data_IF_405815915279
#
_entry.id   IF_405815915279
#
_cell.length_a   1.000
_cell.length_b   1.000
_cell.length_c   1.000
_cell.angle_alpha   90.00
_cell.angle_beta   90.00
_cell.angle_gamma   90.00
#
_symmetry.space_group_name_H-M   'P 1'
#
loop_
_entity.id
_entity.type
_entity.pdbx_description
1 polymer ?
#
# COMPACT_ATOMS: atom_id res chain seq x y z
N UNK A 1 -5.37 1.48 58.80
CA UNK A 1 -6.39 2.68 58.61
C UNK A 1 -5.37 3.16 57.28
N UNK A 2 -5.18 2.83 55.98
CA UNK A 2 -5.04 3.66 54.76
C UNK A 2 -5.09 4.43 54.42
N UNK A 3 -4.86 5.87 54.34
CA UNK A 3 -5.09 6.99 53.41
C UNK A 3 -5.20 6.58 52.00
N UNK A 4 -6.14 6.35 51.45
CA UNK A 4 -6.50 7.12 50.00
C UNK A 4 -6.23 8.60 49.94
N UNK A 5 -5.57 9.24 49.94
CA UNK A 5 -5.13 10.27 49.17
C UNK A 5 -6.31 10.70 47.83
N UNK A 6 -7.63 11.07 47.92
CA UNK A 6 -8.08 11.81 46.85
C UNK A 6 -7.36 12.37 45.39
N UNK A 7 -7.09 12.02 44.74
CA UNK A 7 -6.34 12.82 43.40
C UNK A 7 -7.54 13.68 42.59
N UNK A 8 -7.41 14.99 42.98
CA UNK A 8 -7.78 16.15 42.60
C UNK A 8 -8.22 15.81 41.13
N UNK A 9 -9.85 16.04 40.54
CA UNK A 9 -9.73 15.93 39.07
C UNK A 9 -9.19 15.86 38.27
N UNK A 10 -9.17 17.49 38.54
CA UNK A 10 -7.11 18.03 37.02
C UNK A 10 -6.00 16.84 37.12
N UNK A 11 -5.65 16.20 38.16
CA UNK A 11 -4.67 15.26 38.00
C UNK A 11 -4.95 14.25 37.66
N UNK A 12 -6.34 13.67 37.75
CA UNK A 12 -6.41 12.41 36.55
C UNK A 12 -6.66 12.93 35.19
N UNK A 13 -7.00 14.42 34.86
CA UNK A 13 -7.17 14.42 33.51
C UNK A 13 -5.92 14.82 32.88
N UNK A 14 -5.30 15.52 33.81
CA UNK A 14 -3.49 15.37 33.23
C UNK A 14 -2.71 13.74 32.81
N UNK A 15 -2.94 13.01 33.93
CA UNK A 15 -2.50 11.59 33.43
C UNK A 15 -3.07 11.20 32.59
N UNK A 16 -4.57 11.18 32.15
CA UNK A 16 -5.57 10.47 31.23
C UNK A 16 -4.72 11.27 29.78
N UNK A 17 -4.63 12.58 29.54
CA UNK A 17 -3.98 13.27 28.90
C UNK A 17 -2.71 12.83 28.08
N UNK A 18 -1.79 12.84 28.98
CA UNK A 18 -0.27 12.61 29.16
C UNK A 18 -0.23 10.95 28.43
N UNK A 19 -1.14 9.83 28.59
CA UNK A 19 -1.43 8.76 28.69
C UNK A 19 -1.91 8.73 27.34
N UNK A 20 -2.98 9.55 26.60
CA UNK A 20 -3.07 9.38 25.40
C UNK A 20 -1.75 9.81 24.40
N UNK A 21 -1.82 10.84 24.21
CA UNK A 21 -0.31 10.99 23.97
C UNK A 21 1.04 10.49 23.32
N UNK A 22 1.23 9.46 24.93
CA UNK A 22 2.68 8.48 24.62
C UNK A 22 2.02 7.28 24.07
N UNK A 23 0.86 6.89 24.15
CA UNK A 23 0.07 5.69 23.15
C UNK A 23 0.28 5.94 21.69
N UNK A 24 -0.05 7.39 21.62
CA UNK A 24 -0.11 7.83 19.85
C UNK A 24 1.15 8.12 19.27
N UNK A 25 2.07 8.27 20.12
CA UNK A 25 3.43 8.30 19.55
C UNK A 25 4.41 7.27 19.30
N UNK A 26 3.84 5.92 19.34
CA UNK A 26 4.53 4.74 18.88
C UNK A 26 3.29 4.06 17.90
N UNK A 27 2.14 4.96 17.19
CA UNK A 27 2.04 4.01 15.99
C UNK A 27 2.56 4.91 14.97
N UNK A 28 2.69 4.30 13.82
CA UNK A 28 3.27 5.00 12.42
C UNK A 28 2.51 4.25 11.46
N UNK A 29 2.11 4.93 10.42
CA UNK A 29 1.13 4.63 9.60
C UNK A 29 1.89 5.44 8.10
N UNK A 30 1.83 4.24 7.29
CA UNK A 30 2.62 4.94 5.76
C UNK A 30 1.79 4.17 5.12
N UNK A 31 1.76 5.19 3.84
CA UNK A 31 1.18 4.73 2.63
C UNK A 31 2.52 5.06 0.78
N UNK A 32 2.85 3.87 0.64
CA UNK A 32 3.64 4.09 -0.31
C UNK A 32 2.41 3.46 -1.41
N UNK A 33 2.64 4.05 -2.84
CA UNK A 33 2.29 3.71 -4.25
C UNK A 33 3.20 4.32 -4.79
N UNK A 34 3.18 2.97 -6.08
CA UNK A 34 4.67 3.30 -6.85
C UNK A 34 3.54 2.47 -8.41
N UNK A 35 4.24 4.07 -9.34
CA UNK A 35 3.46 3.82 -10.42
C UNK A 35 1.90 4.72 -10.06
N UNK A 36 1.45 5.06 -11.25
CA UNK A 36 -0.03 5.46 -11.85
C UNK A 36 -0.59 4.19 -11.60
N UNK A 37 -1.71 4.02 -11.18
CA UNK A 37 -2.69 2.98 -11.33
C UNK A 37 -3.37 3.29 -12.72
N UNK A 38 -3.15 2.47 -13.70
CA UNK A 38 -3.88 2.00 -14.81
C UNK A 38 -5.38 1.90 -14.46
N UNK A 39 -6.32 2.78 -14.83
CA UNK A 39 -8.26 2.40 -14.95
C UNK A 39 -8.57 1.98 -16.47
N UNK A 40 -9.67 1.36 -15.67
CA UNK A 40 -10.18 0.71 -17.51
C UNK A 40 -10.81 1.94 -18.06
N UNK A 41 -10.78 3.45 -17.65
CA UNK A 41 -11.46 4.79 -18.18
C UNK A 41 -10.32 5.07 -19.56
N UNK A 42 -9.40 4.66 -19.31
CA UNK A 42 -7.95 4.73 -19.41
C UNK A 42 -7.26 4.01 -21.08
N UNK A 43 -8.06 2.92 -20.86
CA UNK A 43 -7.71 1.92 -21.44
C UNK A 43 -8.75 1.51 -22.82
N UNK A 44 -10.08 2.26 -22.44
CA UNK A 44 -10.93 1.87 -23.41
C UNK A 44 -11.22 2.50 -25.11
N UNK A 45 -9.89 3.09 -25.09
CA UNK A 45 -9.60 3.34 -26.48
C UNK A 45 -9.38 2.45 -27.30
N UNK A 46 -8.51 1.33 -26.31
CA UNK A 46 -8.01 -0.05 -27.08
C UNK A 46 -9.06 -0.51 -27.90
N UNK A 47 -8.44 -0.67 -29.50
CA UNK A 47 -8.75 -1.78 -30.24
C UNK A 47 -8.64 -2.59 -30.67
N UNK A 48 -8.61 -4.02 -30.24
CA UNK A 48 -7.91 -4.98 -30.62
C UNK A 48 -7.64 -5.04 -32.01
N UNK A 49 -6.26 -5.10 -32.99
CA UNK A 49 -6.35 -5.34 -34.05
C UNK A 49 -6.16 -3.89 -35.09
N UNK A 50 -6.18 -3.08 -34.15
CA UNK A 50 -5.96 -1.90 -34.70
C UNK A 50 -5.32 -0.82 -33.96
N UNK A 51 -5.47 -0.97 -32.40
CA UNK A 51 -4.21 0.29 -31.71
C UNK A 51 -2.78 -0.83 -31.53
N UNK A 52 -1.83 0.39 -31.77
CA UNK A 52 -0.47 0.42 -31.70
C UNK A 52 0.16 0.16 -30.39
N UNK A 53 1.16 -0.04 -30.43
CA UNK A 53 2.25 0.23 -29.10
C UNK A 53 2.50 1.63 -29.05
N UNK A 54 2.29 2.32 -29.89
CA UNK A 54 2.63 4.03 -29.99
C UNK A 54 1.39 4.59 -29.34
N UNK A 55 0.53 4.35 -30.14
CA UNK A 55 -0.80 4.96 -29.49
C UNK A 55 -1.20 4.56 -28.26
N UNK A 56 -0.83 3.16 -27.50
CA UNK A 56 -0.83 2.76 -26.08
C UNK A 56 0.05 3.71 -25.00
N UNK A 57 1.08 3.81 -25.48
CA UNK A 57 2.50 4.69 -24.84
C UNK A 57 2.10 6.39 -24.95
N UNK A 58 1.48 7.09 -25.96
CA UNK A 58 1.21 7.84 -26.01
C UNK A 58 -0.25 8.36 -24.87
N UNK A 59 -1.01 7.44 -24.56
CA UNK A 59 -2.34 7.63 -23.64
C UNK A 59 -2.03 7.18 -22.33
N UNK A 60 -1.35 6.24 -22.25
CA UNK A 60 -0.64 5.97 -20.52
C UNK A 60 0.38 6.02 -20.21
N UNK A 61 1.04 6.16 -21.29
CA UNK A 61 2.71 5.84 -21.04
C UNK A 61 3.37 4.94 -21.46
N UNK A 62 4.62 5.09 -21.11
CA UNK A 62 5.77 3.54 -21.66
C UNK A 62 5.35 2.56 -20.56
N UNK A 63 5.44 1.35 -21.18
CA UNK A 63 5.08 0.20 -19.95
C UNK A 63 6.14 -0.11 -19.74
N UNK A 64 6.40 -0.42 -18.18
CA UNK A 64 7.59 -0.82 -17.31
C UNK A 64 8.59 -1.86 -18.04
N UNK A 65 7.75 -2.97 -18.45
CA UNK A 65 8.44 -4.24 -19.41
C UNK A 65 7.74 -3.99 -20.37
N UNK A 66 9.19 -4.63 -21.53
CA UNK A 66 8.58 -5.31 -22.62
C UNK A 66 8.99 -6.49 -22.86
N UNK A 67 8.69 -7.66 -22.97
CA UNK A 67 9.02 -8.70 -23.34
C UNK A 67 8.59 -9.25 -24.98
N UNK A 68 9.55 -9.63 -25.91
CA UNK A 68 9.81 -9.94 -26.61
C UNK A 68 9.36 -11.35 -26.82
N UNK A 69 8.59 -11.76 -27.92
CA UNK A 69 9.07 -13.42 -28.50
C UNK A 69 8.69 -13.23 -29.95
N UNK A 70 9.11 -14.40 -30.21
CA UNK A 70 9.24 -15.08 -32.16
C UNK A 70 7.21 -14.43 -32.65
N UNK A 71 6.48 -14.37 -31.60
CA UNK A 71 5.06 -14.06 -31.78
C UNK A 71 4.21 -12.72 -31.80
N UNK A 72 5.26 -12.02 -31.15
CA UNK A 72 5.27 -10.67 -31.28
C UNK A 72 5.66 -10.17 -29.67
N UNK A 73 4.90 -9.50 -29.07
CA UNK A 73 5.43 -8.60 -27.81
C UNK A 73 4.53 -8.54 -26.62
N UNK A 74 4.65 -8.99 -25.23
CA UNK A 74 3.58 -8.47 -24.19
C UNK A 74 4.54 -7.12 -23.44
N UNK A 75 3.68 -6.58 -23.51
CA UNK A 75 4.27 -5.05 -22.33
C UNK A 75 3.56 -5.06 -21.23
N UNK A 76 3.84 -4.92 -20.27
CA UNK A 76 3.40 -4.81 -18.92
C UNK A 76 3.45 -3.84 -17.98
N UNK A 77 2.17 -2.77 -17.50
CA UNK A 77 2.38 -1.59 -16.64
C UNK A 77 1.99 -2.23 -15.42
N UNK A 78 3.05 -2.25 -14.38
CA UNK A 78 3.20 -2.65 -13.28
C UNK A 78 2.56 -1.21 -12.07
N UNK A 79 2.00 -1.31 -10.78
CA UNK A 79 1.46 -0.62 -9.93
C UNK A 79 1.47 -1.43 -8.71
N UNK A 80 1.92 -0.63 -7.82
CA UNK A 80 1.22 -1.07 -6.29
C UNK A 80 0.79 0.21 -5.26
N UNK A 81 -0.10 -0.28 -4.61
CA UNK A 81 -0.60 0.07 -3.14
C UNK A 81 -0.25 -0.77 -1.88
N UNK A 82 1.02 0.25 -1.07
CA UNK A 82 1.25 -0.36 0.01
C UNK A 82 1.04 0.01 1.05
N UNK A 83 0.44 -0.35 1.91
CA UNK A 83 -0.36 0.54 3.32
C UNK A 83 0.43 -0.44 4.53
N UNK A 84 1.35 0.25 5.39
CA UNK A 84 1.94 -0.46 6.56
C UNK A 84 1.66 0.72 7.63
N UNK A 85 1.00 0.04 8.58
CA UNK A 85 0.69 0.26 9.95
C UNK A 85 2.14 -0.44 11.09
N UNK A 86 2.57 0.38 11.76
CA UNK A 86 3.86 -0.25 12.57
C UNK A 86 3.27 0.56 14.27
N UNK A 87 3.32 -0.28 14.88
CA UNK A 87 3.03 -0.40 16.73
C UNK A 87 4.29 -0.41 17.08
N UNK A 88 4.90 0.64 17.95
CA UNK A 88 6.31 0.59 18.40
C UNK A 88 6.17 0.04 19.88
N UNK A 89 6.35 -0.69 20.73
CA UNK A 89 6.22 -1.18 21.75
C UNK A 89 7.16 -1.02 22.73
N UNK A 90 8.24 -0.88 22.13
CA UNK A 90 9.67 -0.26 22.89
C UNK A 90 9.67 1.15 23.03
N UNK A 91 8.89 1.90 22.22
CA UNK A 91 9.31 3.79 22.46
C UNK A 91 8.49 3.51 24.06
N UNK A 92 7.03 3.34 24.13
CA UNK A 92 6.58 3.38 25.71
C UNK A 92 7.74 2.61 26.76
N UNK A 93 8.07 1.42 26.05
CA UNK A 93 8.76 0.57 27.71
C UNK A 93 9.81 1.70 27.64
N UNK A 94 10.73 2.42 27.11
CA UNK A 94 12.06 3.20 26.94
C UNK A 94 11.63 4.76 28.41
N UNK A 95 9.93 4.76 28.54
CA UNK A 95 10.10 6.02 28.90
C UNK A 95 10.35 5.36 30.54
N UNK A 96 10.09 4.18 31.08
CA UNK A 96 10.44 3.28 32.46
C UNK A 96 11.40 2.37 32.55
N UNK A 97 12.02 1.73 32.00
CA UNK A 97 13.16 1.36 31.00
C UNK A 97 14.10 1.55 29.99
N UNK A 98 15.12 2.27 30.26
CA UNK A 98 16.03 2.98 29.35
C UNK A 98 16.86 1.95 28.21
N UNK A 99 17.06 0.72 28.97
CA UNK A 99 17.42 -0.33 27.83
C UNK A 99 16.29 -1.32 27.22
N UNK A 100 14.73 -1.22 27.36
CA UNK A 100 13.75 -2.11 26.65
C UNK A 100 14.42 -2.38 25.91
N UNK A 101 14.15 -3.80 25.15
CA UNK A 101 13.88 -4.28 23.87
C UNK A 101 13.27 -3.14 22.92
N UNK A 102 13.62 -3.10 21.66
CA UNK A 102 12.38 -2.59 20.68
C UNK A 102 11.50 -4.20 20.27
N UNK A 103 10.12 -3.50 20.28
CA UNK A 103 9.01 -4.56 20.10
C UNK A 103 8.52 -4.05 18.99
N UNK A 104 8.53 -4.15 17.94
CA UNK A 104 7.92 -3.33 16.69
C UNK A 104 6.90 -4.61 16.27
N UNK A 105 5.70 -4.24 16.10
CA UNK A 105 4.72 -5.11 15.42
C UNK A 105 4.24 -4.82 13.80
N UNK A 106 4.76 -4.75 12.93
CA UNK A 106 4.29 -4.48 11.63
C UNK A 106 3.68 -5.24 10.66
N UNK A 107 2.12 -4.33 10.51
CA UNK A 107 1.91 -5.10 9.19
C UNK A 107 1.71 -4.45 7.57
N UNK A 108 1.80 -5.02 6.85
CA UNK A 108 1.87 -4.47 5.40
C UNK A 108 1.23 -5.63 4.46
N UNK A 109 0.12 -4.76 4.01
CA UNK A 109 -0.96 -4.80 2.70
C UNK A 109 0.16 -4.15 1.35
N UNK A 110 0.38 -5.16 0.47
CA UNK A 110 0.72 -4.55 -0.34
C UNK A 110 -0.45 -5.50 -1.50
N UNK A 111 -0.68 -4.65 -2.53
CA UNK A 111 -1.64 -5.22 -3.58
C UNK A 111 -0.81 -4.59 -4.91
N UNK A 112 -0.22 -6.08 -5.42
CA UNK A 112 0.31 -5.51 -6.39
C UNK A 112 -0.74 -6.00 -7.74
N UNK A 113 -0.56 -4.73 -8.87
CA UNK A 113 -2.12 -4.85 -9.12
C UNK A 113 -1.03 -4.89 -10.94
N UNK A 114 -1.19 -5.46 -12.02
CA UNK A 114 -1.13 -5.42 -13.33
C UNK A 114 -2.14 -5.03 -14.47
N UNK A 115 -1.44 -4.41 -15.25
CA UNK A 115 -2.03 -4.32 -16.72
C UNK A 115 -1.04 -5.07 -18.28
N UNK A 116 -1.57 -6.09 -18.29
CA UNK A 116 -1.08 -6.58 -19.62
C UNK A 116 -1.57 -6.63 -20.87
N UNK A 117 -0.91 -6.00 -22.05
CA UNK A 117 -0.93 -6.18 -23.23
C UNK A 117 -0.40 -7.20 -24.34
N UNK A 118 -0.72 -7.40 -24.74
CA UNK A 118 -0.24 -8.55 -25.81
C UNK A 118 -0.22 -7.97 -27.45
N UNK A 119 1.14 -7.71 -27.97
CA UNK A 119 0.87 -7.42 -29.49
C UNK A 119 1.28 -8.45 -30.12
N UNK A 120 1.14 -8.43 -31.49
CA UNK A 120 1.31 -9.51 -32.78
C UNK A 120 2.66 -8.49 -33.21
N UNK A 121 3.27 -9.36 -33.95
CA UNK A 121 4.73 -9.15 -34.75
C UNK A 121 4.83 -7.49 -35.44
N UNK A 122 3.59 -6.69 -35.64
CA UNK A 122 3.17 -5.83 -36.14
C UNK A 122 3.00 -4.92 -34.91
N UNK A 123 3.56 -5.04 -34.17
CA UNK A 123 2.98 -4.17 -33.18
C UNK A 123 1.64 -3.61 -32.57
N UNK A 124 0.68 -4.71 -33.14
CA UNK A 124 -0.36 -3.91 -32.92
C UNK A 124 -1.11 -4.57 -31.97
N UNK A 125 -2.23 -4.19 -30.98
CA UNK A 125 -2.83 -5.00 -29.81
C UNK A 125 -3.45 -6.38 -30.35
N UNK A 126 -3.14 -7.06 -29.77
CA UNK A 126 -3.61 -8.39 -29.85
C UNK A 126 -4.87 -8.59 -28.98
N UNK A 127 -4.49 -8.81 -27.37
CA UNK A 127 -5.15 -8.81 -26.27
C UNK A 127 -4.84 -8.09 -25.33
N UNK A 128 -5.58 -7.61 -24.27
CA UNK A 128 -5.38 -6.50 -23.34
C UNK A 128 -5.75 -7.49 -22.03
N UNK A 129 -5.39 -7.61 -20.65
CA UNK A 129 -5.89 -7.79 -19.35
C UNK A 129 -5.53 -7.05 -18.13
N UNK A 130 -6.34 -7.11 -17.20
CA UNK A 130 -6.10 -6.71 -15.65
C UNK A 130 -5.95 -8.13 -14.84
N UNK A 131 -4.89 -8.07 -14.66
CA UNK A 131 -3.90 -9.10 -13.10
C UNK A 131 -3.86 -8.43 -11.66
N UNK A 132 -5.04 -8.90 -10.85
CA UNK A 132 -5.43 -8.25 -9.77
C UNK A 132 -5.06 -9.80 -8.78
N UNK A 133 -4.11 -8.86 -8.09
CA UNK A 133 -3.83 -10.49 -7.37
C UNK A 133 -4.59 -9.87 -5.23
N UNK A 134 -5.26 -10.67 -5.48
CA UNK A 134 -6.19 -10.20 -4.30
C UNK A 134 -5.46 -11.13 -3.08
N UNK A 135 -4.12 -10.67 -2.42
CA UNK A 135 -3.40 -11.62 -1.39
C UNK A 135 -3.85 -11.05 -0.30
N UNK A 136 -5.01 -10.90 0.30
CA UNK A 136 -5.26 -10.44 1.44
C UNK A 136 -6.62 -10.40 2.37
N UNK A 137 -6.45 -11.38 3.34
CA UNK A 137 -7.60 -11.63 4.49
C UNK A 137 -7.01 -10.67 5.71
N UNK A 138 -7.50 -9.64 5.77
CA UNK A 138 -6.87 -8.98 6.91
C UNK A 138 -7.06 -9.46 8.06
N UNK A 139 -5.62 -8.92 8.39
CA UNK A 139 -5.20 -9.73 9.95
C UNK A 139 -6.20 -8.90 11.03
N UNK A 140 -6.74 -8.27 10.85
CA UNK A 140 -7.76 -7.08 11.55
C UNK A 140 -8.72 -6.78 10.62
N UNK A 141 -9.84 -7.61 10.91
CA UNK A 141 -10.91 -7.14 10.16
C UNK A 141 -11.74 -6.38 10.62
N UNK A 142 -11.48 -5.88 11.68
CA UNK A 142 -12.11 -4.27 12.25
C UNK A 142 -11.28 -2.88 11.97
N UNK A 143 -10.09 -3.14 10.46
CA UNK A 143 -9.49 -2.08 10.51
C UNK A 143 -9.76 -1.67 9.27
N UNK A 144 -10.12 -0.19 9.26
CA UNK A 144 -10.97 0.36 8.00
C UNK A 144 -9.87 0.87 6.86
N UNK A 145 -8.62 0.16 6.39
CA UNK A 145 -7.78 0.46 5.60
C UNK A 145 -7.44 -0.55 4.67
#
# INVERSE_FOLDING_TARGET
MTNVAARSPSTRLVIGTLCILVLCAGCSVRRVVFNDVVTTEQVNFIRVGQTTILELADHIGAPDEVTESEFGAVALYNWSDTKSAALDFGALARLVLPYAPTLTLNKTGITPEQFQVVFDSQWTVRAYGFSRRTTDKPVVWFWPF
#
